data_IF_428543725738
#
_entry.id   IF_428543725738
#
_cell.length_a   1.000
_cell.length_b   1.000
_cell.length_c   1.000
_cell.angle_alpha   90.00
_cell.angle_beta   90.00
_cell.angle_gamma   90.00
#
_symmetry.space_group_name_H-M   'P 1'
#
loop_
_entity.id
_entity.type
_entity.pdbx_description
1 polymer ?
#
# COMPACT_ATOMS: atom_id res chain seq x y z
N UNK A 1 63.54 -73.27 -26.60
CA UNK A 1 62.48 -72.24 -26.91
C UNK A 1 61.33 -72.07 -25.86
N UNK A 2 61.37 -71.09 -25.00
CA UNK A 2 60.25 -71.29 -23.78
C UNK A 2 60.08 -69.65 -23.60
N UNK A 3 58.37 -69.39 -23.15
CA UNK A 3 58.28 -68.98 -22.54
C UNK A 3 57.83 -67.14 -23.26
N UNK A 4 56.61 -66.80 -23.27
CA UNK A 4 55.98 -65.37 -22.32
C UNK A 4 54.70 -65.56 -23.16
N UNK A 5 53.33 -65.35 -21.94
CA UNK A 5 52.57 -65.07 -22.60
C UNK A 5 51.90 -63.55 -22.14
N UNK A 6 51.44 -62.81 -22.73
CA UNK A 6 51.08 -61.25 -22.39
C UNK A 6 49.61 -61.37 -22.11
N UNK A 7 50.13 -60.59 -20.54
CA UNK A 7 48.57 -60.38 -20.27
C UNK A 7 47.97 -59.21 -20.56
N UNK A 8 46.89 -58.63 -21.24
CA UNK A 8 46.27 -57.35 -21.08
C UNK A 8 45.51 -57.17 -19.60
N UNK A 9 46.17 -56.02 -18.92
CA UNK A 9 45.27 -55.88 -18.22
C UNK A 9 44.46 -54.43 -17.99
N UNK A 10 42.92 -54.79 -18.87
CA UNK A 10 42.04 -53.76 -18.52
C UNK A 10 41.56 -53.49 -17.31
N UNK A 11 41.67 -51.94 -16.97
CA UNK A 11 41.84 -51.18 -15.84
C UNK A 11 40.68 -50.28 -15.82
N UNK A 12 39.22 -51.02 -15.75
CA UNK A 12 38.20 -50.20 -15.70
C UNK A 12 38.13 -48.84 -14.36
N UNK A 13 38.07 -48.16 -14.70
CA UNK A 13 37.40 -46.86 -13.92
C UNK A 13 36.18 -46.55 -13.70
N UNK A 14 35.73 -46.63 -12.46
CA UNK A 14 35.06 -46.44 -11.85
C UNK A 14 34.83 -45.13 -11.54
N UNK A 15 34.66 -43.66 -12.29
CA UNK A 15 33.87 -42.80 -11.63
C UNK A 15 33.00 -42.72 -10.86
N UNK A 16 32.68 -42.41 -9.68
CA UNK A 16 31.60 -42.24 -8.70
C UNK A 16 31.54 -40.50 -8.84
N UNK A 17 30.28 -40.27 -9.55
CA UNK A 17 29.57 -39.27 -9.46
C UNK A 17 28.94 -38.85 -8.15
N UNK A 18 29.61 -38.41 -7.24
CA UNK A 18 29.17 -37.91 -5.91
C UNK A 18 28.04 -36.91 -6.22
N UNK A 19 26.52 -37.32 -6.65
CA UNK A 19 25.76 -36.39 -6.61
C UNK A 19 25.59 -35.39 -5.05
N UNK A 20 26.65 -33.92 -5.42
CA UNK A 20 26.13 -32.86 -4.53
C UNK A 20 24.96 -32.32 -4.46
N UNK A 21 23.89 -32.76 -3.34
CA UNK A 21 22.50 -32.66 -2.92
C UNK A 21 22.79 -30.81 -2.36
N UNK A 22 22.82 -30.13 -3.43
CA UNK A 22 22.99 -28.43 -2.64
C UNK A 22 22.05 -28.56 -1.70
N UNK A 23 21.93 -28.78 -0.74
CA UNK A 23 21.05 -28.26 0.52
C UNK A 23 20.73 -26.94 -0.02
N UNK A 24 19.94 -26.08 -0.42
CA UNK A 24 19.58 -24.95 -0.62
C UNK A 24 18.44 -24.32 0.62
N UNK A 25 19.57 -23.81 1.30
CA UNK A 25 18.97 -23.00 2.70
C UNK A 25 18.65 -22.32 2.60
N UNK A 26 17.27 -22.22 2.17
CA UNK A 26 16.43 -20.87 2.53
C UNK A 26 16.40 -20.80 4.07
N UNK A 27 17.45 -19.47 3.99
CA UNK A 27 17.46 -18.83 5.32
C UNK A 27 16.08 -17.49 4.78
N UNK A 28 15.18 -18.16 4.88
CA UNK A 28 13.98 -16.95 4.65
C UNK A 28 14.58 -15.86 6.01
N UNK A 29 15.12 -14.62 5.32
CA UNK A 29 14.54 -13.79 6.47
C UNK A 29 13.08 -13.73 7.07
N UNK A 30 13.19 -14.02 8.32
CA UNK A 30 11.92 -13.74 9.01
C UNK A 30 11.91 -12.47 10.05
N UNK A 31 10.42 -11.82 10.35
CA UNK A 31 9.92 -10.70 11.11
C UNK A 31 8.84 -10.98 11.67
N UNK A 32 8.79 -10.48 12.77
CA UNK A 32 7.84 -10.61 13.94
C UNK A 32 6.75 -8.98 13.56
N UNK A 33 5.51 -9.73 13.82
CA UNK A 33 4.30 -8.94 13.72
C UNK A 33 3.55 -8.72 15.22
N UNK A 34 2.92 -7.26 15.01
CA UNK A 34 2.95 -6.42 14.45
C UNK A 34 3.90 -5.56 14.12
N UNK A 35 4.22 -5.01 12.82
CA UNK A 35 5.34 -4.07 12.74
C UNK A 35 5.26 -2.71 13.10
N UNK A 36 3.34 -2.34 13.26
CA UNK A 36 3.58 -1.24 13.39
C UNK A 36 2.04 -1.26 14.26
N UNK A 37 1.89 -1.00 15.58
CA UNK A 37 1.14 -1.23 16.87
C UNK A 37 -0.24 -0.40 16.36
N UNK A 38 -0.40 0.40 15.80
CA UNK A 38 -1.82 1.34 15.68
C UNK A 38 -1.77 1.85 14.39
N UNK A 39 -1.94 1.01 13.19
CA UNK A 39 -1.85 1.67 11.86
C UNK A 39 -2.83 0.67 10.90
N UNK A 40 -4.13 1.55 10.83
CA UNK A 40 -5.57 0.90 10.19
C UNK A 40 -4.53 1.26 8.46
N UNK A 41 -5.12 0.68 7.86
CA UNK A 41 -5.08 1.17 6.14
C UNK A 41 -4.17 1.00 5.65
N UNK A 42 -2.85 0.31 6.57
CA UNK A 42 -1.37 0.52 6.07
C UNK A 42 -0.95 0.63 4.60
N UNK A 43 -0.31 1.82 4.16
CA UNK A 43 -0.11 1.86 2.58
C UNK A 43 1.68 1.92 2.71
N UNK A 44 1.94 0.70 2.09
CA UNK A 44 3.53 1.10 2.08
C UNK A 44 3.85 1.02 0.40
N UNK A 45 4.77 2.40 -0.06
CA UNK A 45 5.89 2.13 -1.21
C UNK A 45 7.15 2.50 -1.20
N UNK A 46 7.52 1.68 -2.06
CA UNK A 46 9.36 2.05 -2.04
C UNK A 46 10.13 2.73 -3.41
N UNK A 47 10.62 3.70 -2.67
CA UNK A 47 11.13 4.56 -3.76
C UNK A 47 12.53 4.96 -3.53
N UNK A 48 14.02 5.19 -3.84
CA UNK A 48 15.30 5.90 -3.96
C UNK A 48 15.80 5.17 -2.56
N UNK A 49 15.73 3.96 -2.42
CA UNK A 49 16.52 3.37 -1.26
C UNK A 49 15.41 3.13 0.13
N UNK A 50 14.67 4.15 -0.07
CA UNK A 50 13.45 4.05 1.62
C UNK A 50 11.83 2.99 0.87
N UNK A 51 11.17 2.76 2.35
CA UNK A 51 9.91 2.65 2.18
C UNK A 51 9.05 4.05 2.78
N UNK A 52 8.41 3.99 1.68
CA UNK A 52 7.14 5.16 2.62
C UNK A 52 5.80 4.58 2.79
N UNK A 53 5.81 4.88 3.96
CA UNK A 53 4.30 4.00 4.79
C UNK A 53 3.26 5.41 5.13
N UNK A 54 1.99 5.21 4.76
CA UNK A 54 1.06 6.04 5.12
C UNK A 54 -0.05 5.34 5.89
N UNK A 55 -0.79 5.44 6.76
CA UNK A 55 -2.13 5.13 7.20
C UNK A 55 -3.05 5.83 8.11
N UNK A 56 -4.20 5.27 8.26
CA UNK A 56 -5.34 6.21 9.10
C UNK A 56 -5.14 6.93 10.26
N UNK A 57 -5.15 7.85 10.79
CA UNK A 57 -5.27 8.69 11.70
C UNK A 57 -6.13 9.28 12.08
N UNK A 58 -7.36 9.28 10.91
CA UNK A 58 -8.46 10.55 11.16
C UNK A 58 -8.35 11.72 11.19
N UNK A 59 -7.65 12.38 11.70
CA UNK A 59 -7.08 13.79 11.46
C UNK A 59 -6.51 14.16 10.56
N UNK A 60 -5.47 13.86 10.27
CA UNK A 60 -4.06 14.28 9.34
C UNK A 60 -4.00 13.00 8.54
N UNK A 61 -3.00 13.66 7.50
CA UNK A 61 -2.08 12.73 6.91
C UNK A 61 -0.42 12.85 7.05
N UNK A 62 0.24 11.46 7.57
CA UNK A 62 1.20 11.37 7.77
C UNK A 62 1.93 10.35 6.74
N UNK A 63 3.72 10.85 6.93
CA UNK A 63 4.25 9.96 6.01
C UNK A 63 5.68 9.36 6.76
N UNK A 64 5.53 8.43 6.89
CA UNK A 64 6.92 7.71 7.30
C UNK A 64 7.72 7.29 6.38
N UNK A 65 9.11 7.18 6.75
CA UNK A 65 9.63 6.62 5.83
C UNK A 65 10.62 5.65 6.78
N UNK A 66 11.49 4.58 6.17
CA UNK A 66 12.51 3.96 6.67
C UNK A 66 12.78 2.71 5.48
N UNK A 67 14.73 2.72 6.13
CA UNK A 67 15.27 2.02 5.13
C UNK A 67 14.51 0.70 5.40
N UNK A 68 13.95 0.16 6.44
CA UNK A 68 13.80 -0.90 6.72
C UNK A 68 12.13 -1.17 6.51
N UNK A 69 12.01 -2.29 6.18
CA UNK A 69 10.42 -2.45 6.34
C UNK A 69 9.22 -3.19 6.93
N UNK A 70 10.50 -3.83 7.89
CA UNK A 70 9.40 -4.48 8.87
C UNK A 70 10.19 -3.92 10.49
N UNK A 71 10.98 -3.16 10.53
CA UNK A 71 11.51 -2.22 11.44
C UNK A 71 11.20 -0.59 11.59
N UNK A 72 10.07 -0.29 12.04
CA UNK A 72 9.33 1.41 11.91
C UNK A 72 10.13 2.19 13.40
N UNK A 73 10.65 1.76 14.02
CA UNK A 73 11.22 2.41 15.69
C UNK A 73 11.85 3.46 15.47
N UNK A 74 12.65 3.83 14.07
CA UNK A 74 13.33 4.42 14.21
C UNK A 74 13.04 5.39 13.17
N UNK A 75 11.64 5.39 12.24
CA UNK A 75 11.09 5.83 11.54
C UNK A 75 11.15 7.41 11.55
N UNK A 76 11.52 7.79 10.08
CA UNK A 76 11.61 9.43 10.10
C UNK A 76 10.11 9.65 9.74
N UNK A 77 9.38 10.78 10.58
CA UNK A 77 7.48 11.06 10.35
C UNK A 77 7.78 12.51 10.00
N UNK A 78 6.75 12.93 8.89
CA UNK A 78 6.59 14.29 7.88
C UNK A 78 4.78 14.15 7.89
N UNK A 79 4.46 15.50 8.52
CA UNK A 79 3.30 15.80 8.47
C UNK A 79 2.97 16.16 7.02
N UNK A 80 2.09 15.45 5.73
CA UNK A 80 1.98 16.27 4.87
C UNK A 80 0.86 16.81 4.74
N UNK A 81 -0.49 16.76 5.58
CA UNK A 81 -1.70 17.09 5.05
C UNK A 81 -2.53 17.46 6.53
N UNK A 82 -2.49 19.21 6.79
CA UNK A 82 -3.10 18.92 8.08
C UNK A 82 -4.62 20.02 7.93
N UNK A 83 -5.96 19.21 7.25
CA UNK A 83 -6.79 19.97 6.99
C UNK A 83 -7.51 20.79 7.49
N UNK A 84 -7.58 22.51 7.09
CA UNK A 84 -8.79 23.22 7.33
C UNK A 84 -9.72 23.05 8.10
N UNK A 85 -10.34 23.36 8.88
CA UNK A 85 -11.64 22.90 9.72
C UNK A 85 -12.68 23.77 8.39
N UNK A 86 -14.14 23.14 8.82
CA UNK A 86 -15.22 23.06 8.48
C UNK A 86 -15.20 23.15 6.50
N UNK A 87 -14.55 21.88 5.89
CA UNK A 87 -14.31 21.68 4.46
C UNK A 87 -15.05 20.69 4.38
N UNK A 88 -15.62 19.91 2.94
CA UNK A 88 -15.82 18.41 3.09
C UNK A 88 -14.84 17.33 2.94
N UNK A 89 -13.40 17.75 3.08
CA UNK A 89 -12.58 17.04 3.93
C UNK A 89 -11.72 17.30 5.00
N UNK A 90 -12.37 17.73 5.98
CA UNK A 90 -11.84 18.13 7.26
C UNK A 90 -12.19 17.03 8.40
N UNK A 91 -12.66 16.35 8.30
CA UNK A 91 -12.91 15.42 9.30
C UNK A 91 -12.74 13.75 8.64
N UNK A 92 -12.61 12.55 9.33
CA UNK A 92 -12.64 11.68 8.86
C UNK A 92 -11.85 11.12 8.03
N UNK A 93 -10.78 11.62 7.87
CA UNK A 93 -9.24 10.96 7.33
C UNK A 93 -8.76 9.61 7.42
N UNK A 94 -9.28 9.23 6.07
CA UNK A 94 -9.07 7.42 6.15
C UNK A 94 -8.29 6.93 4.70
N UNK A 95 -7.61 6.13 4.98
CA UNK A 95 -6.95 5.36 3.96
C UNK A 95 -5.95 6.10 2.85
N UNK A 96 -5.40 6.84 3.32
CA UNK A 96 -4.46 7.79 3.01
C UNK A 96 -3.35 6.61 1.63
N UNK A 97 -3.14 6.87 0.54
CA UNK A 97 -2.30 5.63 -0.05
C UNK A 97 -1.70 6.94 -1.30
N UNK A 98 -0.08 6.63 -0.89
CA UNK A 98 1.00 7.18 -1.82
C UNK A 98 1.14 6.62 -2.77
N UNK A 99 0.63 7.89 -4.41
CA UNK A 99 1.49 6.87 -5.54
C UNK A 99 2.19 7.45 -6.32
N UNK A 100 3.19 7.18 -7.15
CA UNK A 100 3.65 8.30 -8.21
C UNK A 100 3.24 7.91 -9.60
N UNK A 101 3.03 9.08 -10.02
CA UNK A 101 2.12 8.99 -11.48
C UNK A 101 2.75 9.99 -12.11
N UNK A 102 3.38 9.06 -13.33
CA UNK A 102 4.79 10.54 -14.35
C UNK A 102 5.26 11.43 -13.73
N UNK A 103 6.22 10.36 -12.52
CA UNK A 103 6.87 11.53 -12.10
C UNK A 103 6.55 12.51 -10.66
N UNK A 104 5.14 12.10 -10.24
CA UNK A 104 5.00 13.55 -9.19
C UNK A 104 4.05 12.28 -8.37
N UNK A 105 4.48 12.43 -7.08
CA UNK A 105 3.43 11.95 -6.14
C UNK A 105 2.06 12.69 -5.43
N UNK A 106 1.28 11.82 -5.36
CA UNK A 106 -0.06 12.05 -5.14
C UNK A 106 -0.52 11.05 -3.85
N UNK A 107 -1.43 11.57 -2.68
CA UNK A 107 -1.92 10.95 -2.17
C UNK A 107 -3.57 11.06 -2.08
N UNK A 108 -3.81 9.78 -2.41
CA UNK A 108 -5.46 9.85 -2.14
C UNK A 108 -5.83 9.02 -0.91
N UNK A 109 -7.20 9.64 -0.20
CA UNK A 109 -7.98 9.46 0.85
C UNK A 109 -9.02 9.96 0.62
N UNK A 110 -9.94 8.98 1.45
CA UNK A 110 -11.15 9.37 2.02
C UNK A 110 -11.39 10.43 3.14
N UNK A 111 -12.30 11.72 2.68
CA UNK A 111 -13.05 12.59 4.09
C UNK A 111 -14.25 12.67 4.12
N UNK A 112 -14.70 13.15 4.99
CA UNK A 112 -16.43 13.46 4.99
C UNK A 112 -15.93 15.21 5.81
N UNK A 113 -17.32 15.65 5.87
CA UNK A 113 -17.47 17.26 6.50
C UNK A 113 -17.81 17.11 7.78
N UNK A 114 -18.25 16.68 8.62
CA UNK A 114 -18.89 16.54 9.73
C UNK A 114 -18.76 15.29 10.73
N UNK A 115 -17.46 14.06 11.10
CA UNK A 115 -16.98 13.29 11.78
C UNK A 115 -18.49 12.23 11.82
N UNK A 116 -19.31 11.79 10.68
CA UNK A 116 -20.68 11.06 10.78
C UNK A 116 -20.87 11.49 11.66
N UNK A 117 -21.39 12.77 11.67
CA UNK A 117 -22.17 13.32 12.63
C UNK A 117 -23.73 13.30 12.11
N UNK A 118 -25.08 12.56 13.04
CA UNK A 118 -24.58 12.24 13.60
C UNK A 118 -24.13 10.36 13.79
N UNK A 119 -23.43 9.60 14.56
CA UNK A 119 -22.53 8.52 14.74
C UNK A 119 -23.61 7.32 13.37
N UNK A 120 -22.75 6.58 12.30
CA UNK A 120 -23.85 5.35 11.75
C UNK A 120 -24.29 4.49 13.27
N UNK A 121 -25.74 3.98 13.31
CA UNK A 121 -26.37 3.12 14.35
C UNK A 121 -26.19 1.67 13.88
N UNK A 122 -25.75 1.66 12.65
CA UNK A 122 -25.38 0.55 11.65
C UNK A 122 -25.17 0.39 9.99
N UNK A 123 -23.92 0.62 9.64
CA UNK A 123 -23.75 0.60 8.60
C UNK A 123 -24.81 -0.02 7.52
N UNK A 124 -24.88 -1.31 7.71
CA UNK A 124 -25.94 -2.19 7.06
C UNK A 124 -27.34 -1.61 7.37
N UNK A 125 -27.74 -0.63 8.22
CA UNK A 125 -28.98 -0.26 8.42
C UNK A 125 -28.98 1.57 7.64
N UNK A 126 -27.59 1.33 7.16
CA UNK A 126 -27.64 3.46 6.18
C UNK A 126 -29.07 3.87 5.57
N UNK A 127 -29.86 4.68 5.88
CA UNK A 127 -31.04 4.83 5.05
C UNK A 127 -30.50 6.11 4.61
N UNK A 128 -31.06 7.06 3.91
CA UNK A 128 -30.75 8.55 3.22
C UNK A 128 -30.35 9.45 4.46
N UNK A 129 -30.36 9.28 5.58
CA UNK A 129 -30.30 10.47 6.27
C UNK A 129 -28.93 9.80 7.45
N UNK A 130 -28.34 8.71 6.62
CA UNK A 130 -26.71 7.97 6.93
C UNK A 130 -25.61 9.12 6.97
N UNK A 131 -24.89 9.42 7.64
CA UNK A 131 -23.50 10.36 7.35
C UNK A 131 -22.26 9.88 6.71
N UNK A 132 -22.35 8.69 7.15
CA UNK A 132 -21.56 8.16 6.04
C UNK A 132 -21.70 8.75 4.71
N UNK A 133 -23.19 8.84 4.28
CA UNK A 133 -23.02 9.23 2.85
C UNK A 133 -22.26 10.50 2.01
N UNK A 134 -21.43 10.84 3.06
CA UNK A 134 -20.73 12.58 2.50
C UNK A 134 -19.34 12.29 2.39
N UNK A 135 -18.97 10.87 2.92
CA UNK A 135 -17.54 10.25 2.51
C UNK A 135 -17.16 10.66 0.79
N UNK A 136 -16.19 11.40 0.68
CA UNK A 136 -15.75 11.25 -1.03
C UNK A 136 -13.96 11.22 -1.06
N UNK A 137 -13.60 10.93 -1.92
CA UNK A 137 -12.59 10.38 -2.13
C UNK A 137 -11.70 12.02 -2.81
N UNK A 138 -10.48 12.62 -2.00
CA UNK A 138 -9.58 13.92 -2.41
C UNK A 138 -8.26 12.96 -2.93
N UNK A 139 -7.54 13.91 -3.38
CA UNK A 139 -6.27 14.03 -3.63
C UNK A 139 -5.59 15.20 -3.86
N UNK A 140 -4.45 14.83 -2.66
CA UNK A 140 -3.02 15.94 -2.73
C UNK A 140 -2.15 15.85 -3.68
N UNK A 141 -1.60 16.15 -4.39
CA UNK A 141 -0.34 16.55 -5.11
C UNK A 141 0.88 17.37 -4.48
N UNK A 142 2.41 16.49 -4.83
CA UNK A 142 2.99 16.75 -4.61
C UNK A 142 3.55 17.96 -5.35
N UNK A 143 4.33 18.94 -4.58
CA UNK A 143 5.21 20.36 -5.64
C UNK A 143 6.82 19.43 -6.55
N UNK A 144 7.02 18.11 -5.99
CA UNK A 144 8.44 17.95 -6.97
C UNK A 144 8.23 16.86 -7.03
N UNK A 145 8.60 16.19 -7.29
CA UNK A 145 9.18 14.33 -7.68
C UNK A 145 9.93 13.73 -6.57
N UNK A 146 10.42 14.46 -5.14
CA UNK A 146 10.76 13.48 -4.49
C UNK A 146 9.35 13.89 -3.14
N UNK A 147 8.94 12.31 -2.93
CA UNK A 147 7.79 12.39 -1.84
C UNK A 147 8.01 12.98 -0.50
N UNK A 148 10.01 12.77 -0.22
CA UNK A 148 9.52 13.33 0.95
C UNK A 148 10.21 15.23 1.18
N UNK A 149 10.76 15.37 0.17
CA UNK A 149 11.06 17.47 0.40
C UNK A 149 9.35 17.98 -0.12
N UNK A 150 8.69 17.33 -0.86
CA UNK A 150 7.51 17.67 -1.41
C UNK A 150 6.69 18.37 -0.44
N UNK A 151 6.13 19.49 -0.53
CA UNK A 151 4.82 19.80 0.26
C UNK A 151 3.83 19.15 -0.41
N UNK A 152 2.44 18.94 0.09
CA UNK A 152 1.45 18.44 -0.58
C UNK A 152 0.53 19.34 -0.41
N UNK A 153 -0.42 19.41 -1.95
CA UNK A 153 -1.62 20.59 -1.42
C UNK A 153 -2.66 19.77 -2.28
N UNK A 154 -4.07 19.78 -1.59
CA UNK A 154 -5.15 19.39 -2.07
C UNK A 154 -5.29 19.77 -3.88
N UNK A 155 -5.25 18.67 -4.18
CA UNK A 155 -5.78 19.05 -6.00
C UNK A 155 -6.88 19.06 -6.53
N UNK A 156 -7.86 17.92 -5.43
CA UNK A 156 -9.16 18.04 -6.31
C UNK A 156 -10.11 16.74 -5.26
N UNK A 157 -11.18 17.31 -5.60
CA UNK A 157 -12.15 15.69 -5.32
C UNK A 157 -12.36 15.31 -6.71
N UNK A 158 -12.08 13.69 -6.32
CA UNK A 158 -12.71 12.71 -7.30
C UNK A 158 -14.09 12.70 -7.22
N UNK A 159 -14.82 12.69 -8.75
CA UNK A 159 -15.67 12.60 -9.73
C UNK A 159 -16.02 11.44 -9.33
N UNK A 160 -17.10 10.65 -8.06
CA UNK A 160 -17.55 9.84 -8.13
C UNK A 160 -18.96 9.64 -8.14
N UNK A 161 -19.59 10.20 -9.14
CA UNK A 161 -21.10 10.29 -9.01
C UNK A 161 -21.88 10.40 -8.07
N UNK A 162 -21.54 11.78 -7.18
CA UNK A 162 -21.80 11.90 -6.33
C UNK A 162 -21.92 11.01 -5.15
N UNK A 163 -21.56 9.92 -5.10
CA UNK A 163 -21.79 8.91 -4.19
C UNK A 163 -21.13 8.48 -3.03
N UNK A 164 -21.51 7.74 -2.14
CA UNK A 164 -20.35 7.42 -1.10
C UNK A 164 -19.23 6.52 -1.59
N UNK A 165 -18.08 7.46 -1.55
CA UNK A 165 -16.81 6.47 -2.20
C UNK A 165 -15.48 6.62 -1.00
N UNK A 166 -15.17 5.40 -1.20
CA UNK A 166 -13.93 5.38 -0.30
C UNK A 166 -12.84 4.09 -0.68
N UNK A 167 -11.45 4.35 0.32
CA UNK A 167 -10.71 3.43 -0.14
C UNK A 167 -10.14 3.46 -1.52
N UNK A 168 -9.65 4.71 -2.28
CA UNK A 168 -9.55 4.42 -3.72
C UNK A 168 -8.02 4.17 -3.65
N UNK A 169 -7.65 3.32 -4.70
CA UNK A 169 -6.35 3.01 -5.26
C UNK A 169 -5.87 2.80 -6.69
N UNK A 170 -5.00 3.45 -7.20
CA UNK A 170 -4.21 3.49 -8.22
C UNK A 170 -3.80 1.88 -8.88
N UNK A 171 -4.28 1.21 -10.01
CA UNK A 171 -3.23 0.38 -10.42
C UNK A 171 -2.55 0.35 -11.92
N UNK A 172 -1.56 0.28 -12.18
CA UNK A 172 -0.93 0.62 -13.60
C UNK A 172 -0.97 -0.54 -14.37
N UNK A 173 -1.54 -0.77 -15.58
CA UNK A 173 -1.44 -1.71 -16.46
C UNK A 173 -1.06 -1.77 -17.73
N UNK A 174 -0.87 -2.17 -18.48
CA UNK A 174 -0.46 -2.11 -20.12
C UNK A 174 -1.69 -1.03 -20.82
N UNK A 175 -2.65 -1.52 -20.70
CA UNK A 175 -3.77 -0.78 -21.27
C UNK A 175 -3.74 0.65 -20.84
N UNK A 176 -3.50 1.39 -19.69
CA UNK A 176 -4.06 2.02 -19.00
C UNK A 176 -3.57 2.34 -17.77
N UNK A 177 -3.82 3.67 -16.75
CA UNK A 177 -3.97 3.78 -15.43
C UNK A 177 -5.62 3.78 -15.30
N UNK A 178 -5.60 2.67 -13.78
CA UNK A 178 -7.02 2.50 -13.46
C UNK A 178 -7.19 2.89 -11.65
N UNK A 179 -8.47 3.57 -12.01
CA UNK A 179 -8.83 3.38 -10.03
C UNK A 179 -9.45 3.26 -10.11
N UNK A 180 -9.75 2.38 -9.06
CA UNK A 180 -10.64 1.37 -7.74
C UNK A 180 -10.80 1.43 -6.39
N UNK A 181 -12.22 1.60 -6.49
CA UNK A 181 -12.15 1.96 -5.10
C UNK A 181 -13.88 1.34 -4.93
N UNK A 182 -13.82 1.67 -3.54
CA UNK A 182 -15.27 1.26 -2.86
C UNK A 182 -16.40 2.57 -2.79
N UNK A 183 -17.54 1.99 -3.38
CA UNK A 183 -18.87 2.86 -3.37
C UNK A 183 -20.21 2.35 -3.39
N UNK A 184 -20.93 3.33 -3.36
CA UNK A 184 -22.34 2.71 -3.39
C UNK A 184 -22.89 2.52 -4.46
N UNK A 185 -24.15 2.05 -4.33
CA UNK A 185 -24.83 1.79 -6.00
C UNK A 185 -25.05 2.99 -6.21
N UNK A 186 -26.42 3.45 -5.25
CA UNK A 186 -26.52 5.33 -5.16
C UNK A 186 -25.86 5.94 -4.62
N UNK A 187 -26.09 6.90 -4.87
CA UNK A 187 -26.03 8.35 -3.50
C UNK A 187 -26.51 7.83 -2.09
N UNK A 188 -27.86 7.11 -2.32
CA UNK A 188 -28.52 7.00 -1.19
C UNK A 188 -28.64 5.24 -0.81
N UNK A 189 -27.51 4.77 -1.62
CA UNK A 189 -28.12 3.27 -1.69
C UNK A 189 -26.86 2.32 -1.26
N UNK A 190 -26.25 1.84 -0.22
CA UNK A 190 -25.74 0.43 -0.16
C UNK A 190 -25.61 -0.60 -1.02
N UNK A 191 -25.04 -1.42 -1.44
CA UNK A 191 -24.89 -2.79 -1.93
C UNK A 191 -24.82 -4.14 -1.69
N UNK A 192 -25.74 -4.67 -2.13
CA UNK A 192 -26.58 -5.40 -1.15
C UNK A 192 -26.02 -5.80 0.09
N UNK A 193 -26.62 -6.08 1.29
CA UNK A 193 -26.68 -6.51 2.57
C UNK A 193 -27.45 -7.73 2.17
#
# INVERSE_FOLDING_TARGET
MAFSPWWVFVSTLIASAASQSTTVSSNAATYTNPIVPNGADPWVTRHDGYYYMTYTTTTNITILRSHDLVDWSDAEVKLAFDPPPGQNYSTDLWAPELHNIADRWYIIFTADPNYDSPPPILDMLCTYACPAVNHRMYVLESSSADPWESNYTLKSQLDTYDQFAIDGTYFRHKTGLYHIYSCWYTAYESWPA
#
